data_IF_420350442941
#
_entry.id   IF_420350442941
#
_cell.length_a   1.000
_cell.length_b   1.000
_cell.length_c   1.000
_cell.angle_alpha   90.00
_cell.angle_beta   90.00
_cell.angle_gamma   90.00
#
_symmetry.space_group_name_H-M   'P 1'
#
loop_
_entity.id
_entity.type
_entity.pdbx_description
1 polymer ?
#
# COMPACT_ATOMS: atom_id res chain seq x y z
N UNK A 1 -25.77 -43.63 -3.06
CA UNK A 1 -24.08 -43.30 -2.62
C UNK A 1 -24.34 -41.99 -3.32
N UNK A 2 -24.95 -40.79 -2.68
CA UNK A 2 -24.80 -39.45 -2.94
C UNK A 2 -24.32 -38.76 -1.87
N UNK A 3 -22.62 -38.49 -1.69
CA UNK A 3 -22.19 -37.77 -0.57
C UNK A 3 -22.63 -36.59 -0.65
N UNK A 4 -23.66 -36.13 -0.18
CA UNK A 4 -23.83 -34.51 -0.11
C UNK A 4 -22.23 -34.22 0.76
N UNK A 5 -21.79 -33.38 -0.17
CA UNK A 5 -20.52 -32.58 0.61
C UNK A 5 -20.85 -31.53 1.29
N UNK A 6 -21.40 -31.48 2.67
CA UNK A 6 -22.20 -30.33 3.02
C UNK A 6 -20.95 -29.39 4.03
N UNK A 7 -20.43 -28.81 3.46
CA UNK A 7 -19.20 -27.76 3.76
C UNK A 7 -19.28 -26.66 4.23
N UNK A 8 -20.52 -26.11 5.21
CA UNK A 8 -20.37 -24.80 5.70
C UNK A 8 -20.18 -23.52 5.66
N UNK A 9 -21.43 -23.59 4.57
CA UNK A 9 -21.47 -22.42 4.15
C UNK A 9 -22.26 -21.57 5.28
N UNK A 10 -21.92 -21.01 6.35
CA UNK A 10 -22.60 -19.85 6.56
C UNK A 10 -22.90 -18.44 5.50
N UNK A 11 -23.54 -18.37 5.39
CA UNK A 11 -23.71 -17.23 4.30
C UNK A 11 -23.37 -15.68 5.19
N UNK A 12 -22.29 -15.24 4.46
CA UNK A 12 -21.51 -14.16 4.96
C UNK A 12 -22.53 -13.02 5.22
N UNK A 13 -23.22 -12.64 6.29
CA UNK A 13 -24.28 -11.32 6.20
C UNK A 13 -22.94 -10.47 5.93
N UNK A 14 -23.97 -9.83 4.37
CA UNK A 14 -23.74 -8.36 4.31
C UNK A 14 -23.17 -7.29 5.71
N UNK A 15 -22.17 -6.23 5.19
CA UNK A 15 -22.17 -5.30 6.30
C UNK A 15 -23.03 -4.08 5.53
N UNK A 16 -22.86 -3.17 6.42
CA UNK A 16 -23.18 -1.65 5.84
C UNK A 16 -22.59 -1.15 4.54
N UNK A 17 -21.44 -0.99 4.48
CA UNK A 17 -20.57 -0.87 3.41
C UNK A 17 -20.90 -1.90 2.15
N UNK A 18 -20.70 -3.00 2.25
CA UNK A 18 -21.08 -4.19 1.15
C UNK A 18 -22.58 -3.93 0.59
N UNK A 19 -23.35 -3.63 1.32
CA UNK A 19 -25.02 -2.80 1.19
C UNK A 19 -24.75 -1.78 -0.11
N UNK A 20 -23.98 -0.80 0.51
CA UNK A 20 -23.52 0.72 0.00
C UNK A 20 -23.33 0.36 -1.43
N UNK A 21 -22.04 -0.21 -1.53
CA UNK A 21 -21.43 -0.33 -2.59
C UNK A 21 -22.29 -1.64 -3.73
N UNK A 22 -22.96 -2.57 -3.23
CA UNK A 22 -24.03 -3.21 -4.36
C UNK A 22 -25.12 -2.24 -4.85
N UNK A 23 -25.66 -1.82 -3.72
CA UNK A 23 -26.90 -0.72 -4.35
C UNK A 23 -26.67 0.50 -4.86
N UNK A 24 -25.69 0.90 -4.87
CA UNK A 24 -24.99 2.41 -5.77
C UNK A 24 -25.95 3.19 -5.68
N UNK A 25 -26.58 3.77 -4.66
CA UNK A 25 -27.48 4.92 -4.91
C UNK A 25 -27.16 6.33 -5.26
N UNK A 26 -28.23 7.29 -5.90
CA UNK A 26 -27.67 8.55 -6.12
C UNK A 26 -27.47 9.33 -5.54
N UNK A 27 -27.63 8.72 -3.83
CA UNK A 27 -26.93 9.50 -2.85
C UNK A 27 -25.65 8.79 -2.32
N UNK A 28 -24.95 7.98 -3.04
CA UNK A 28 -24.01 7.05 -2.48
C UNK A 28 -22.54 8.40 -1.78
N UNK A 29 -22.59 9.25 -2.62
CA UNK A 29 -21.22 10.34 -2.57
C UNK A 29 -21.62 11.38 -0.62
N UNK A 30 -22.84 11.34 -0.73
CA UNK A 30 -23.18 11.49 0.43
C UNK A 30 -23.47 10.71 1.21
N UNK A 31 -23.84 9.42 1.09
CA UNK A 31 -23.75 8.58 2.10
C UNK A 31 -22.51 7.96 2.60
N UNK A 32 -21.27 8.04 1.57
CA UNK A 32 -20.42 7.93 2.09
C UNK A 32 -19.34 9.06 2.78
N UNK A 33 -19.91 10.20 2.59
CA UNK A 33 -19.67 11.40 3.74
C UNK A 33 -20.04 11.28 4.84
N UNK A 34 -21.12 11.63 5.18
CA UNK A 34 -22.02 11.07 6.57
C UNK A 34 -21.84 9.52 7.08
N UNK A 35 -21.36 9.11 6.73
CA UNK A 35 -20.53 7.31 6.81
C UNK A 35 -19.19 7.97 7.69
N UNK A 36 -18.01 8.64 7.06
CA UNK A 36 -16.79 8.66 7.09
C UNK A 36 -16.84 9.68 8.54
N UNK A 37 -17.77 11.27 8.36
CA UNK A 37 -17.74 11.61 9.76
C UNK A 37 -18.53 11.48 10.85
N UNK A 38 -19.15 10.32 10.90
CA UNK A 38 -20.22 9.40 11.65
C UNK A 38 -19.81 7.96 11.58
N UNK A 39 -18.73 7.10 12.04
CA UNK A 39 -18.52 5.99 11.80
C UNK A 39 -19.86 5.05 12.35
N UNK A 40 -20.11 4.04 12.18
CA UNK A 40 -20.86 3.11 13.12
C UNK A 40 -20.29 1.48 12.80
N UNK A 41 -20.47 1.07 13.80
CA UNK A 41 -19.79 -0.45 13.44
C UNK A 41 -18.25 -0.81 12.74
N UNK A 42 -17.55 0.17 12.97
CA UNK A 42 -16.14 0.11 12.09
C UNK A 42 -15.57 -1.42 12.21
N UNK A 43 -15.62 -2.22 13.71
CA UNK A 43 -14.93 -2.98 13.99
C UNK A 43 -15.92 -4.29 13.24
N UNK A 44 -16.99 -4.19 13.36
CA UNK A 44 -18.09 -4.63 12.39
C UNK A 44 -17.85 -4.88 10.75
N UNK A 45 -17.70 -4.07 10.07
CA UNK A 45 -16.86 -3.70 8.80
C UNK A 45 -15.60 -4.29 8.74
N UNK A 46 -14.79 -4.29 9.30
CA UNK A 46 -13.18 -4.82 9.12
C UNK A 46 -13.40 -6.28 9.81
N UNK A 47 -14.54 -7.10 10.02
CA UNK A 47 -14.50 -8.24 10.33
C UNK A 47 -14.72 -9.25 8.90
N UNK A 48 -15.96 -8.14 8.57
CA UNK A 48 -16.57 -8.70 7.58
C UNK A 48 -15.78 -8.56 6.36
N UNK A 49 -14.63 -7.58 6.11
CA UNK A 49 -13.91 -7.77 5.50
C UNK A 49 -12.79 -8.61 4.97
N UNK A 50 -12.23 -9.01 6.40
CA UNK A 50 -11.51 -10.16 6.31
C UNK A 50 -12.05 -11.60 6.07
N UNK A 51 -13.16 -11.49 6.28
CA UNK A 51 -13.94 -12.80 6.12
C UNK A 51 -14.10 -12.69 4.43
N UNK A 52 -14.60 -11.74 3.90
CA UNK A 52 -14.91 -11.77 2.40
C UNK A 52 -13.75 -11.62 1.77
N UNK A 53 -12.66 -11.53 1.91
CA UNK A 53 -11.04 -11.37 1.73
C UNK A 53 -10.96 -12.81 1.42
N UNK A 54 -11.59 -13.97 2.22
CA UNK A 54 -11.00 -15.00 2.49
C UNK A 54 -12.05 -16.11 1.63
N UNK A 55 -13.11 -15.33 0.98
CA UNK A 55 -14.29 -15.71 -0.16
C UNK A 55 -13.69 -16.56 -1.06
N UNK A 56 -14.48 -17.84 -2.01
CA UNK A 56 -14.01 -18.19 -3.08
C UNK A 56 -14.47 -16.92 -4.49
N UNK A 57 -13.52 -16.32 -5.43
CA UNK A 57 -13.43 -15.22 -6.12
C UNK A 57 -14.34 -13.85 -5.17
N UNK A 58 -13.82 -13.18 -4.34
CA UNK A 58 -14.20 -12.38 -4.26
C UNK A 58 -13.76 -11.13 -5.07
N UNK A 59 -15.00 -9.96 -5.07
CA UNK A 59 -14.82 -8.72 -5.67
C UNK A 59 -13.47 -7.83 -5.06
N UNK A 60 -12.57 -7.88 -5.81
CA UNK A 60 -11.14 -6.65 -5.78
C UNK A 60 -12.16 -5.42 -5.51
N UNK A 61 -13.06 -5.22 -6.42
CA UNK A 61 -13.41 -3.43 -6.77
C UNK A 61 -14.32 -3.90 -5.01
N UNK A 62 -14.94 -3.93 -4.44
CA UNK A 62 -15.82 -4.24 -3.56
C UNK A 62 -14.86 -4.25 -2.20
N UNK A 63 -13.68 -4.88 -2.60
CA UNK A 63 -12.77 -4.76 -1.60
C UNK A 63 -11.91 -3.69 -1.25
N UNK A 64 -11.55 -2.94 -2.56
CA UNK A 64 -10.58 -1.60 -2.74
C UNK A 64 -11.90 -0.56 -2.09
N UNK A 65 -13.24 -0.11 -2.50
CA UNK A 65 -14.65 0.63 -1.89
C UNK A 65 -14.27 0.46 -0.11
N UNK A 66 -14.21 -0.89 0.18
CA UNK A 66 -14.20 -0.88 1.91
C UNK A 66 -12.74 -0.47 2.52
N UNK A 67 -12.02 -0.56 1.94
CA UNK A 67 -10.62 0.04 2.09
C UNK A 67 -10.04 1.20 2.25
N UNK A 68 -10.64 1.93 1.29
CA UNK A 68 -10.76 3.17 1.02
C UNK A 68 -11.79 3.95 2.27
N UNK A 69 -12.33 3.92 2.13
CA UNK A 69 -13.76 4.45 3.52
C UNK A 69 -13.12 4.20 4.68
N UNK A 70 -13.07 2.78 5.03
CA UNK A 70 -12.69 3.02 5.95
C UNK A 70 -11.05 3.38 6.49
N UNK A 71 -10.13 3.46 6.04
CA UNK A 71 -8.96 4.04 6.25
C UNK A 71 -9.26 5.69 6.77
N UNK A 72 -10.39 6.22 5.98
CA UNK A 72 -11.14 7.73 6.52
C UNK A 72 -11.85 7.67 7.51
N UNK A 73 -12.28 6.36 8.65
CA UNK A 73 -13.25 6.12 9.75
C UNK A 73 -12.27 6.00 10.66
N UNK A 74 -10.74 5.64 11.01
CA UNK A 74 -9.83 5.20 12.22
C UNK A 74 -10.11 6.44 12.87
N UNK A 75 -10.66 6.52 13.91
CA UNK A 75 -10.24 7.71 15.09
C UNK A 75 -9.54 7.06 16.51
N UNK A 76 -8.82 5.97 16.41
CA UNK A 76 -8.36 5.02 17.46
C UNK A 76 -7.37 4.67 17.60
N UNK A 77 -6.19 4.57 18.01
CA UNK A 77 -5.05 4.13 17.80
C UNK A 77 -5.10 2.18 17.51
N UNK A 78 -6.08 1.99 18.33
CA UNK A 78 -6.06 0.37 18.62
C UNK A 78 -7.18 0.24 17.11
N UNK A 79 -8.01 0.91 16.86
CA UNK A 79 -8.67 0.54 15.27
C UNK A 79 -7.71 0.49 13.88
N UNK A 80 -6.54 1.44 13.82
CA UNK A 80 -5.49 2.08 13.19
C UNK A 80 -5.09 0.57 13.13
N UNK A 81 -4.43 0.13 14.17
CA UNK A 81 -3.44 -1.04 14.07
C UNK A 81 -4.26 -2.09 13.76
N UNK A 82 -5.59 -2.60 14.16
CA UNK A 82 -6.14 -3.76 13.80
C UNK A 82 -6.60 -3.70 11.97
N UNK A 83 -6.91 -2.26 11.94
CA UNK A 83 -7.18 -2.15 10.57
C UNK A 83 -5.65 -2.27 9.45
N UNK A 84 -4.43 -2.16 10.12
CA UNK A 84 -3.16 -2.19 9.72
C UNK A 84 -3.04 -3.74 9.39
N UNK A 85 -3.15 -4.56 10.41
CA UNK A 85 -3.26 -5.94 10.52
C UNK A 85 -3.90 -6.56 8.81
N UNK A 86 -5.39 -5.93 9.26
CA UNK A 86 -6.38 -6.43 7.45
C UNK A 86 -5.59 -6.13 6.49
N UNK A 87 -4.92 -5.44 6.10
CA UNK A 87 -4.23 -4.71 4.53
C UNK A 87 -3.23 -5.11 4.56
N UNK A 88 -2.30 -5.64 6.18
CA UNK A 88 -1.10 -6.30 5.49
C UNK A 88 -1.79 -7.83 4.96
N UNK A 89 -2.50 -8.59 5.91
CA UNK A 89 -3.17 -9.70 5.17
C UNK A 89 -4.06 -9.80 3.83
N UNK A 90 -4.30 -8.36 3.61
CA UNK A 90 -4.99 -8.55 1.99
C UNK A 90 -3.72 -8.77 1.22
N UNK A 91 -2.68 -7.63 1.49
CA UNK A 91 -1.47 -7.45 0.43
C UNK A 91 -1.16 -8.90 0.30
N UNK A 92 -0.83 -9.64 1.05
CA UNK A 92 -0.14 -10.89 1.60
C UNK A 92 -0.79 -11.96 0.65
N UNK A 93 -2.51 -11.71 0.91
CA UNK A 93 -3.48 -13.20 0.03
C UNK A 93 -3.39 -12.70 -1.31
N UNK A 94 -2.64 -11.12 -2.03
CA UNK A 94 -2.96 -10.99 -3.42
C UNK A 94 -1.63 -10.65 -3.52
N UNK A 95 -0.45 -11.64 -3.33
CA UNK A 95 0.89 -11.05 -3.68
C UNK A 95 1.14 -11.50 -4.86
N UNK A 96 0.88 -12.16 -5.63
CA UNK A 96 1.12 -12.59 -7.21
C UNK A 96 0.94 -11.22 -7.81
N UNK A 97 1.64 -11.20 -8.95
CA UNK A 97 1.76 -10.27 -10.21
C UNK A 97 1.11 -9.55 -10.45
N UNK A 98 -0.15 -10.74 -10.97
CA UNK A 98 -1.58 -10.63 -11.57
C UNK A 98 -2.50 -9.46 -10.84
N UNK A 99 -2.31 -9.19 -9.29
CA UNK A 99 -2.83 -8.60 -8.11
C UNK A 99 -1.90 -7.38 -8.03
N UNK A 100 -0.99 -7.33 -8.64
CA UNK A 100 -0.11 -5.77 -8.43
C UNK A 100 -0.77 -4.58 -8.18
N UNK A 101 -1.77 -4.00 -9.56
CA UNK A 101 -2.71 -3.34 -9.52
C UNK A 101 -3.46 -3.00 -8.39
N UNK A 102 -4.35 -4.18 -8.18
CA UNK A 102 -4.92 -4.33 -6.79
C UNK A 102 -4.03 -3.37 -5.27
N UNK A 103 -2.98 -4.39 -5.12
CA UNK A 103 -2.26 -4.60 -4.01
C UNK A 103 -1.65 -2.87 -3.96
N UNK A 104 -1.47 -1.62 -5.00
CA UNK A 104 -1.18 -0.48 -5.38
C UNK A 104 -1.85 0.28 -4.84
N UNK A 105 -3.38 0.17 -5.22
CA UNK A 105 -4.63 0.79 -5.00
C UNK A 105 -4.91 0.36 -3.49
N UNK A 106 -4.53 -0.54 -2.81
CA UNK A 106 -4.93 -0.66 -1.21
C UNK A 106 -3.88 0.13 -0.68
N UNK A 107 -2.90 -0.20 -1.08
CA UNK A 107 -1.51 0.60 -0.44
C UNK A 107 -1.62 2.38 -0.79
N UNK A 108 -1.81 2.46 -1.46
CA UNK A 108 -2.09 3.75 -2.13
C UNK A 108 -3.26 4.70 -0.81
N UNK A 109 -4.13 3.71 -0.68
CA UNK A 109 -5.15 4.34 0.32
C UNK A 109 -4.11 4.33 1.88
N UNK A 110 -2.97 4.38 2.50
CA UNK A 110 -2.90 4.24 3.65
C UNK A 110 -0.95 4.94 3.77
N UNK A 111 -0.84 5.20 2.02
CA UNK A 111 0.45 5.33 2.16
C UNK A 111 0.91 7.07 3.15
N UNK A 112 0.12 7.86 2.99
CA UNK A 112 0.10 9.04 3.40
C UNK A 112 -0.48 8.59 5.36
N UNK A 113 -0.72 8.25 5.25
CA UNK A 113 -0.91 7.73 7.39
C UNK A 113 0.27 7.92 8.24
N UNK A 114 -0.31 8.90 9.39
CA UNK A 114 1.09 9.74 10.31
C UNK A 114 1.41 8.29 11.01
N UNK A 115 1.13 7.09 11.20
CA UNK A 115 1.49 6.31 11.66
C UNK A 115 2.31 5.28 10.71
N UNK A 116 3.71 4.83 11.38
CA UNK A 116 4.70 3.97 10.35
C UNK A 116 3.70 2.68 9.64
N UNK A 117 3.71 2.14 8.73
CA UNK A 117 3.26 0.64 8.35
C UNK A 117 4.62 0.27 7.71
N UNK A 118 4.91 -0.83 7.44
CA UNK A 118 5.95 -1.19 6.54
C UNK A 118 5.82 -2.01 5.30
N UNK A 119 4.88 -0.65 4.86
CA UNK A 119 4.70 -0.77 3.27
C UNK A 119 5.80 -0.85 1.98
N UNK A 120 6.99 -0.27 2.37
CA UNK A 120 8.42 -0.44 1.43
C UNK A 120 8.53 -1.68 1.34
N UNK A 121 8.09 -2.64 2.28
CA UNK A 121 8.82 -4.08 1.84
C UNK A 121 7.94 -4.73 0.40
N UNK A 122 6.44 -4.63 1.05
CA UNK A 122 5.31 -4.85 -0.38
C UNK A 122 5.43 -3.87 -1.33
N UNK A 123 5.97 -2.97 -1.34
CA UNK A 123 6.28 -2.32 -2.55
C UNK A 123 7.48 -2.45 -3.19
N UNK A 124 8.78 -3.11 -2.92
CA UNK A 124 9.63 -3.50 -3.36
C UNK A 124 9.42 -5.15 -4.02
N UNK A 125 8.77 -6.04 -3.09
CA UNK A 125 8.28 -6.50 -3.49
C UNK A 125 7.40 -6.97 -4.94
N UNK A 126 6.30 -6.18 -4.79
CA UNK A 126 5.35 -5.61 -6.08
C UNK A 126 6.36 -5.44 -7.46
N UNK A 127 7.60 -4.56 -7.00
CA UNK A 127 8.32 -4.50 -7.88
C UNK A 127 9.36 -5.26 -8.40
N UNK A 128 9.56 -6.11 -7.38
CA UNK A 128 10.56 -7.37 -7.77
C UNK A 128 9.74 -8.59 -8.31
N UNK A 129 8.46 -8.89 -8.50
CA UNK A 129 7.60 -9.15 -9.33
C UNK A 129 7.28 -8.91 -10.45
N UNK A 130 7.08 -7.25 -10.54
CA UNK A 130 6.80 -6.65 -12.17
C UNK A 130 8.39 -6.86 -12.80
N UNK A 131 9.50 -6.78 -12.27
CA UNK A 131 10.79 -6.73 -13.03
C UNK A 131 11.17 -8.30 -13.60
N UNK A 132 10.79 -9.13 -12.50
CA UNK A 132 11.00 -10.21 -13.18
C UNK A 132 10.15 -10.87 -14.16
N UNK A 133 9.19 -10.72 -14.57
CA UNK A 133 8.13 -11.16 -16.01
C UNK A 133 8.96 -10.96 -17.31
N UNK A 134 8.49 -12.07 -17.88
CA UNK A 134 9.71 -12.26 -19.30
C UNK A 134 8.63 -12.42 -20.06
N UNK A 135 8.64 -12.61 -21.31
CA UNK A 135 8.19 -12.87 -22.76
C UNK A 135 7.10 -12.05 -22.99
N UNK A 136 7.42 -10.63 -22.55
CA UNK A 136 6.43 -9.71 -22.60
C UNK A 136 5.93 -9.08 -24.11
N UNK A 137 4.60 -8.64 -24.19
CA UNK A 137 3.79 -8.24 -25.61
C UNK A 137 3.41 -6.99 -25.72
N UNK A 138 3.48 -6.45 -26.52
CA UNK A 138 3.46 -4.98 -26.47
C UNK A 138 1.90 -4.94 -27.30
N UNK A 139 1.06 -4.45 -26.01
CA UNK A 139 -0.64 -4.83 -26.15
C UNK A 139 -0.83 -3.49 -27.21
N UNK A 140 0.02 -2.11 -26.53
CA UNK A 140 -0.86 -0.65 -27.58
C UNK A 140 -1.99 -0.15 -26.39
N UNK A 141 -2.23 -0.77 -25.48
CA UNK A 141 -3.54 -0.41 -24.51
C UNK A 141 -2.86 0.09 -23.06
N UNK A 142 -3.74 1.06 -22.77
CA UNK A 142 -3.41 2.21 -21.82
C UNK A 142 -3.91 1.26 -20.31
N UNK A 143 -2.90 1.41 -19.38
CA UNK A 143 -2.85 0.63 -18.19
C UNK A 143 -3.43 1.91 -17.01
N UNK A 144 -4.27 1.41 -16.25
CA UNK A 144 -4.55 2.39 -15.45
C UNK A 144 -5.24 1.79 -14.12
N UNK A 145 -5.17 2.17 -13.01
CA UNK A 145 -5.99 1.76 -11.33
C UNK A 145 -7.12 1.34 -11.48
N UNK A 146 -8.16 1.48 -12.70
CA UNK A 146 -9.51 0.48 -12.82
C UNK A 146 -9.31 -0.92 -13.20
N UNK A 147 -7.96 -0.87 -13.36
CA UNK A 147 -7.87 -2.48 -14.04
C UNK A 147 -7.29 -3.68 -13.10
N UNK A 148 -8.28 -3.84 -11.98
CA UNK A 148 -7.67 -4.18 -11.01
C UNK A 148 -7.73 -6.12 -11.21
N UNK A 149 -8.68 -6.50 -12.57
CA UNK A 149 -8.56 -7.88 -12.75
C UNK A 149 -7.92 -7.86 -14.12
N UNK A 150 -6.89 -7.85 -14.15
CA UNK A 150 -6.03 -7.71 -15.63
C UNK A 150 -6.69 -9.29 -15.85
N UNK A 151 -6.97 -9.61 -17.31
CA UNK A 151 -6.44 -10.56 -18.34
C UNK A 151 -5.28 -11.15 -18.17
N UNK A 152 -4.94 -12.60 -18.39
CA UNK A 152 -3.69 -12.87 -18.77
C UNK A 152 -2.95 -12.51 -19.98
N UNK A 153 -3.51 -12.16 -20.74
CA UNK A 153 -2.28 -11.44 -21.37
C UNK A 153 -2.13 -10.09 -21.56
N UNK A 154 -2.84 -9.01 -21.10
CA UNK A 154 -2.73 -7.95 -20.21
C UNK A 154 -1.49 -7.70 -19.15
N UNK A 155 -1.70 -8.88 -18.48
CA UNK A 155 -0.32 -9.19 -17.30
C UNK A 155 0.57 -9.46 -18.05
N UNK A 156 0.94 -9.94 -19.44
CA UNK A 156 1.71 -9.99 -20.29
C UNK A 156 2.55 -8.86 -20.83
N UNK A 157 1.63 -7.87 -20.84
CA UNK A 157 1.63 -6.40 -21.53
C UNK A 157 3.22 -5.34 -20.99
N UNK A 158 4.20 -5.13 -21.69
CA UNK A 158 4.99 -4.44 -21.87
C UNK A 158 4.37 -2.98 -20.87
N UNK A 159 3.12 -2.61 -21.29
CA UNK A 159 2.35 -1.35 -20.56
C UNK A 159 1.85 -1.59 -19.04
N UNK A 160 1.56 -3.32 -19.26
CA UNK A 160 0.96 -3.69 -17.46
C UNK A 160 2.11 -3.66 -16.85
N UNK A 161 3.85 -3.91 -16.88
CA UNK A 161 4.55 -4.19 -16.47
C UNK A 161 5.59 -3.13 -16.09
N UNK A 162 5.39 -1.62 -17.10
CA UNK A 162 5.45 -0.39 -16.78
C UNK A 162 4.97 0.30 -15.98
N UNK A 163 3.61 0.26 -16.16
CA UNK A 163 2.52 0.79 -15.28
C UNK A 163 2.80 0.44 -14.10
N UNK A 164 3.12 -0.68 -13.63
CA UNK A 164 3.29 -1.40 -12.13
C UNK A 164 4.38 -0.83 -11.66
N UNK A 165 5.61 -0.89 -12.49
CA UNK A 165 7.24 -0.24 -12.31
C UNK A 165 7.10 1.03 -11.48
N UNK A 166 6.76 2.22 -12.96
CA UNK A 166 6.37 3.90 -12.38
C UNK A 166 5.35 3.89 -11.21
N UNK A 167 4.09 3.02 -11.32
CA UNK A 167 3.55 2.98 -9.90
C UNK A 167 4.15 2.87 -8.42
N UNK A 168 4.73 1.59 -8.58
CA UNK A 168 5.56 0.89 -7.35
C UNK A 168 6.66 1.96 -7.02
N UNK A 169 7.49 1.93 -7.71
CA UNK A 169 8.72 3.51 -7.69
C UNK A 169 8.12 4.55 -6.97
N UNK A 170 6.85 5.47 -7.55
CA UNK A 170 6.52 6.51 -7.37
C UNK A 170 5.91 6.29 -5.58
N UNK A 171 5.20 5.00 -5.46
CA UNK A 171 4.54 4.75 -3.92
C UNK A 171 5.61 5.07 -2.74
N UNK A 172 6.38 3.98 -3.22
CA UNK A 172 7.37 3.85 -2.44
C UNK A 172 8.31 4.85 -2.49
N UNK A 173 8.80 6.05 -3.09
CA UNK A 173 9.19 7.01 -2.85
C UNK A 173 8.16 8.42 -1.77
N UNK A 174 7.03 8.16 -1.88
CA UNK A 174 6.19 8.99 -1.22
C UNK A 174 5.99 8.35 -0.25
N UNK A 175 6.00 6.85 0.16
CA UNK A 175 6.41 6.65 1.58
C UNK A 175 7.36 6.73 2.37
N UNK A 176 8.20 6.59 1.81
CA UNK A 176 10.19 7.15 2.20
C UNK A 176 10.16 8.52 2.61
N UNK A 177 9.44 9.37 1.54
CA UNK A 177 9.40 10.55 1.60
C UNK A 177 8.56 11.38 3.05
N UNK A 178 7.51 10.40 3.37
CA UNK A 178 6.76 10.66 4.43
C UNK A 178 7.81 10.64 5.66
N UNK A 179 8.78 9.67 6.02
CA UNK A 179 9.53 9.44 7.15
C UNK A 179 10.98 10.10 6.97
N UNK A 180 10.95 10.68 5.90
CA UNK A 180 12.15 11.50 5.54
C UNK A 180 12.90 12.36 6.44
N UNK A 181 11.71 12.84 7.07
CA UNK A 181 12.48 13.94 8.26
C UNK A 181 12.96 13.19 9.61
N UNK A 182 12.12 11.68 10.26
CA UNK A 182 12.76 11.23 11.10
C UNK A 182 14.06 10.96 11.45
N UNK A 183 14.48 11.14 13.00
CA UNK A 183 15.28 10.82 13.34
C UNK A 183 16.41 9.31 12.99
N UNK A 184 15.16 8.61 13.01
CA UNK A 184 15.28 7.35 12.96
C UNK A 184 15.36 6.51 11.20
N UNK A 185 14.87 7.89 10.43
CA UNK A 185 14.87 7.72 9.07
C UNK A 185 16.56 6.89 8.32
N UNK A 186 17.53 7.43 8.59
CA UNK A 186 18.53 6.20 8.37
C UNK A 186 18.92 5.30 8.13
N UNK A 187 18.09 4.36 9.37
CA UNK A 187 18.04 2.88 9.20
C UNK A 187 16.86 2.37 8.15
N UNK A 188 16.10 3.04 8.53
CA UNK A 188 14.79 2.50 7.27
C UNK A 188 15.26 2.50 5.86
N UNK A 189 15.80 3.38 5.53
CA UNK A 189 16.59 3.58 4.13
C UNK A 189 17.86 2.94 3.85
N UNK A 190 18.50 2.57 5.00
CA UNK A 190 19.44 1.72 4.54
C UNK A 190 18.91 0.32 4.69
N UNK A 191 17.82 -0.14 5.28
CA UNK A 191 17.30 -1.56 4.90
C UNK A 191 16.65 -1.21 3.34
N UNK A 192 15.68 -0.82 3.05
CA UNK A 192 14.80 -0.35 1.93
C UNK A 192 15.78 0.08 0.61
N UNK A 193 17.17 0.47 1.04
CA UNK A 193 18.51 0.61 -0.43
C UNK A 193 18.96 -0.72 0.09
N UNK A 194 18.91 -1.35 1.19
CA UNK A 194 19.44 -2.98 0.56
C UNK A 194 18.80 -3.75 -0.09
N UNK A 195 17.27 -3.79 -0.16
CA UNK A 195 16.25 -4.43 -0.78
C UNK A 195 16.16 -4.38 -2.05
N UNK A 196 16.21 -2.90 -2.20
CA UNK A 196 16.26 -2.45 -4.01
C UNK A 196 17.61 -3.24 -4.68
N UNK A 197 18.62 -2.71 -3.70
CA UNK A 197 20.06 -3.43 -4.45
C UNK A 197 19.54 -4.96 -4.94
N UNK A 198 19.17 -5.67 -4.05
CA UNK A 198 19.13 -7.07 -4.23
C UNK A 198 17.86 -7.00 -5.83
N UNK A 199 17.27 -6.65 -6.20
CA UNK A 199 16.87 -6.64 -7.47
C UNK A 199 17.47 -6.98 -8.81
N UNK A 200 17.04 -7.57 -10.03
CA UNK A 200 17.67 -7.88 -11.04
C UNK A 200 17.24 -7.05 -11.90
N UNK A 201 17.88 -6.13 -11.55
CA UNK A 201 17.10 -4.98 -12.53
C UNK A 201 17.42 -4.34 -14.06
N UNK A 202 18.23 -5.27 -14.91
CA UNK A 202 18.49 -5.54 -16.02
C UNK A 202 18.34 -3.77 -16.76
N UNK A 203 17.16 -3.66 -17.52
CA UNK A 203 16.92 -2.46 -18.45
C UNK A 203 16.28 -1.13 -17.41
N UNK A 204 15.83 -1.74 -16.40
CA UNK A 204 15.03 -0.44 -15.69
C UNK A 204 16.67 -0.32 -14.32
N UNK A 205 17.28 -0.18 -14.66
CA UNK A 205 18.60 -0.09 -13.77
C UNK A 205 18.73 1.86 -13.65
N UNK A 206 18.11 2.44 -14.71
CA UNK A 206 18.00 3.90 -14.67
C UNK A 206 16.66 4.13 -13.03
N UNK A 207 15.54 3.80 -13.56
CA UNK A 207 14.28 3.75 -12.53
C UNK A 207 15.00 3.61 -11.26
N UNK A 208 14.94 2.60 -11.20
CA UNK A 208 15.54 1.79 -10.13
C UNK A 208 16.88 2.58 -9.11
N UNK A 209 18.00 2.67 -9.90
CA UNK A 209 18.99 3.94 -9.67
C UNK A 209 18.69 4.88 -8.98
N UNK A 210 17.79 5.76 -9.97
CA UNK A 210 17.31 7.26 -9.50
C UNK A 210 16.38 7.05 -8.11
N UNK A 211 15.54 6.03 -7.57
CA UNK A 211 15.03 5.43 -6.69
C UNK A 211 16.23 5.63 -5.56
N UNK A 212 17.25 4.95 -5.54
CA UNK A 212 18.19 4.70 -4.53
C UNK A 212 18.67 5.69 -4.66
N UNK A 213 19.19 6.55 -4.95
CA UNK A 213 19.89 7.27 -5.44
C UNK A 213 19.22 8.86 -4.23
N UNK A 214 17.92 8.79 -5.01
CA UNK A 214 16.81 10.08 -4.17
C UNK A 214 17.09 9.61 -2.17
N UNK A 215 16.44 8.28 -1.95
CA UNK A 215 16.53 7.70 -1.27
C UNK A 215 17.99 7.99 0.29
N UNK A 216 19.26 7.02 -0.68
CA UNK A 216 20.31 7.37 0.12
C UNK A 216 20.88 8.88 -0.13
N UNK A 217 20.56 10.02 -0.85
CA UNK A 217 20.71 11.58 -0.58
C UNK A 217 19.85 11.82 0.52
N UNK A 218 18.72 11.88 1.09
CA UNK A 218 17.94 12.36 2.22
C UNK A 218 18.65 11.72 2.90
N UNK A 219 19.35 10.35 3.08
CA UNK A 219 19.45 9.12 4.19
C UNK A 219 20.75 10.18 4.43
N UNK A 220 21.49 10.55 3.73
CA UNK A 220 23.49 11.22 4.17
C UNK A 220 22.67 12.05 4.62
N UNK A 221 22.09 13.09 4.26
CA UNK A 221 21.65 14.64 4.64
C UNK A 221 20.94 14.40 6.12
N UNK A 222 20.19 13.28 6.58
CA UNK A 222 19.52 13.40 8.17
C UNK A 222 20.58 12.67 8.69
N UNK A 223 21.64 11.71 8.58
CA UNK A 223 23.07 11.15 9.26
C UNK A 223 24.15 12.77 9.69
N UNK A 224 23.96 13.11 8.56
CA UNK A 224 25.09 14.91 8.84
C UNK A 224 24.41 15.55 9.94
N UNK A 225 23.14 15.68 9.80
CA UNK A 225 22.47 16.89 10.93
C UNK A 225 22.47 15.35 12.07
N UNK A 226 22.41 14.69 12.28
CA UNK A 226 21.84 14.14 13.16
C UNK A 226 23.35 13.96 14.14
N UNK A 227 24.40 13.91 13.71
CA UNK A 227 25.81 13.63 13.85
C UNK A 227 26.27 14.96 14.73
N UNK A 228 25.59 16.26 14.06
CA UNK A 228 26.17 17.43 14.76
C UNK A 228 25.13 17.61 15.91
N UNK A 229 23.98 16.99 16.41
CA UNK A 229 23.84 17.11 17.57
C UNK A 229 24.58 16.15 18.39
N UNK A 230 25.14 16.89 19.56
CA UNK A 230 25.66 16.07 20.56
C UNK A 230 24.41 15.77 21.68
N UNK A 231 24.16 14.22 20.98
CA UNK A 231 23.17 13.81 21.97
C UNK A 231 22.93 12.86 23.67
N UNK A 232 23.57 13.89 24.12
CA UNK A 232 23.88 13.43 25.70
C UNK A 232 22.25 12.83 26.19
N UNK A 233 21.69 11.85 25.13
CA UNK A 233 20.51 11.44 25.74
C UNK A 233 19.10 11.64 24.85
N UNK A 234 18.10 11.08 24.81
CA UNK A 234 16.96 10.97 24.46
C UNK A 234 16.25 11.92 24.56
N UNK A 235 15.78 13.18 24.65
CA UNK A 235 14.63 14.37 24.82
C UNK A 235 13.85 14.13 23.31
N UNK A 236 12.45 13.98 24.08
CA UNK A 236 11.58 14.01 23.03
C UNK A 236 11.38 15.60 22.60
N UNK A 237 12.02 16.64 23.62
CA UNK A 237 12.21 18.09 22.42
C UNK A 237 12.94 17.71 21.97
N UNK A 238 14.05 17.67 22.02
CA UNK A 238 15.32 17.38 20.91
C UNK A 238 15.11 16.78 19.66
N UNK A 239 14.26 15.75 19.63
CA UNK A 239 14.26 15.13 18.93
C UNK A 239 13.18 15.63 18.00
N UNK A 240 12.09 16.40 18.27
CA UNK A 240 10.83 17.04 17.45
C UNK A 240 11.45 18.15 16.83
N UNK A 241 12.77 18.92 17.74
CA UNK A 241 13.39 19.89 17.00
C UNK A 241 14.09 19.68 15.98
N UNK A 242 14.72 18.59 16.14
CA UNK A 242 15.74 18.16 15.00
C UNK A 242 15.37 17.40 13.40
N UNK A 243 14.06 17.29 13.76
CA UNK A 243 12.90 16.67 13.22
C UNK A 243 12.04 17.93 11.99
N UNK A 244 11.66 19.11 13.00
CA UNK A 244 11.50 20.38 12.55
C UNK A 244 12.29 21.12 11.81
N UNK A 245 13.95 20.84 11.84
CA UNK A 245 14.86 21.34 10.97
C UNK A 245 15.36 20.40 9.89
N UNK A 246 14.86 19.40 9.41
CA UNK A 246 15.15 18.30 8.26
C UNK A 246 14.44 19.13 7.45
N UNK A 247 14.80 19.43 6.13
CA UNK A 247 14.06 19.42 5.06
C UNK A 247 13.82 18.28 4.43
N UNK A 248 12.72 18.44 3.90
CA UNK A 248 12.01 17.09 2.63
C UNK A 248 12.92 16.91 1.29
N UNK A 249 13.80 16.60 1.00
CA UNK A 249 14.12 16.55 -0.50
C UNK A 249 13.69 15.59 -1.76
N UNK A 250 12.89 14.01 -0.62
CA UNK A 250 12.47 13.02 -1.43
C UNK A 250 11.34 13.36 -2.07
N UNK A 251 10.88 13.15 -3.60
CA UNK A 251 9.93 13.56 -4.26
C UNK A 251 9.01 14.81 -4.63
N UNK A 252 10.37 16.06 -4.84
CA UNK A 252 10.59 16.56 -5.68
C UNK A 252 11.07 16.77 -7.05
#
# INVERSE_FOLDING_TARGET
MVQTDNKNGRELQESYLSKLYISQPLTLPEDIKNYVLNPREVDREMVYLERYVSTKDPDLTRIIFMVEILSKCLRRHSEFRDYTKLLVRIVETYKDYQYSIFCLRIIRSVVGSKFYIPLSFYLVRILKNAISVKNLIASGRKIDYDMVKPDTERIRSEEHQMFVIEEASSVLLQHMSMFSKNIGFPELAGVVISELKKLRIGIYKEVVGNMISGIDGQRKYVLEKRNKLKLSGIDGKTISSFESSIERTLGQ
#
